data_IF_492430469044
#
_entry.id   IF_492430469044
#
_cell.length_a   1.000
_cell.length_b   1.000
_cell.length_c   1.000
_cell.angle_alpha   90.00
_cell.angle_beta   90.00
_cell.angle_gamma   90.00
#
_symmetry.space_group_name_H-M   'P 1'
#
loop_
_entity.id
_entity.type
_entity.pdbx_description
1 polymer ?
#
# COMPACT_ATOMS: atom_id res chain seq x y z
N UNK A 1 1.49 5.21 -15.51
CA UNK A 1 1.96 5.09 -14.26
C UNK A 1 0.64 4.40 -12.97
N UNK A 2 0.06 5.53 -12.58
CA UNK A 2 -1.03 4.90 -11.88
C UNK A 2 -2.18 4.23 -11.84
N UNK A 3 -2.75 4.48 -13.23
CA UNK A 3 -3.86 3.60 -13.84
C UNK A 3 -3.48 1.83 -13.80
N UNK A 4 -2.00 1.92 -14.27
CA UNK A 4 -1.59 0.54 -14.77
C UNK A 4 -1.67 -0.01 -13.17
N UNK A 5 -1.23 0.30 -11.97
CA UNK A 5 -0.94 0.10 -10.90
C UNK A 5 -2.69 -0.29 -10.53
N UNK A 6 -3.62 0.46 -10.38
CA UNK A 6 -4.70 0.21 -10.11
C UNK A 6 -5.26 -0.85 -10.76
N UNK A 7 -5.33 -0.89 -12.34
CA UNK A 7 -5.90 -1.84 -13.39
C UNK A 7 -5.02 -3.65 -12.55
N UNK A 8 -4.02 -3.69 -12.36
CA UNK A 8 -3.16 -4.48 -13.04
C UNK A 8 -2.41 -5.21 -11.42
N UNK A 9 -2.34 -4.36 -10.59
CA UNK A 9 -1.12 -4.81 -9.34
C UNK A 9 -2.56 -4.24 -8.01
N UNK A 10 -3.57 -3.83 -7.85
CA UNK A 10 -4.40 -3.80 -6.78
C UNK A 10 -5.05 -5.11 -6.71
N UNK A 11 -4.99 -5.77 -5.75
CA UNK A 11 -5.12 -6.89 -5.15
C UNK A 11 -6.32 -7.05 -3.76
N UNK A 12 -7.06 -7.84 -3.59
CA UNK A 12 -7.71 -7.90 -2.51
C UNK A 12 -7.41 -9.23 -2.05
N UNK A 13 -7.23 -9.12 -0.68
CA UNK A 13 -6.59 -10.32 0.40
C UNK A 13 -7.31 -10.59 1.34
N UNK A 14 -7.92 -11.88 1.96
CA UNK A 14 -7.70 -12.66 2.81
C UNK A 14 -6.85 -12.08 4.23
N UNK A 15 -6.30 -11.44 4.51
CA UNK A 15 -5.64 -11.11 6.05
C UNK A 15 -5.63 -11.83 7.76
N UNK A 16 -5.00 -12.19 7.80
CA UNK A 16 -5.20 -12.84 9.29
C UNK A 16 -4.30 -12.18 10.24
N UNK A 17 -4.43 -11.17 11.45
CA UNK A 17 -4.07 -10.55 12.23
C UNK A 17 -3.63 -11.62 13.04
N UNK A 18 -2.56 -11.02 14.19
CA UNK A 18 -1.48 -11.90 15.01
C UNK A 18 -3.11 -12.56 16.21
N UNK A 19 -3.76 -11.47 16.33
CA UNK A 19 -5.15 -12.09 16.68
C UNK A 19 -6.03 -12.72 16.22
N UNK A 20 -5.97 -13.80 15.32
CA UNK A 20 -6.31 -14.17 14.20
C UNK A 20 -7.60 -13.85 13.76
N UNK A 21 -7.91 -12.74 13.88
CA UNK A 21 -9.05 -11.79 13.37
C UNK A 21 -8.53 -11.88 11.86
N UNK A 22 -9.79 -12.37 11.13
CA UNK A 22 -9.48 -12.17 9.42
C UNK A 22 -10.27 -11.01 9.09
N UNK A 23 -9.41 -10.54 8.32
CA UNK A 23 -10.29 -8.62 7.54
C UNK A 23 -9.37 -8.91 6.26
N UNK A 24 -10.73 -8.34 5.32
CA UNK A 24 -10.15 -7.91 3.87
C UNK A 24 -9.24 -7.01 3.69
N UNK A 25 -8.24 -7.44 3.06
CA UNK A 25 -7.08 -6.39 3.23
C UNK A 25 -7.15 -5.68 1.47
N UNK A 26 -7.49 -4.43 0.85
CA UNK A 26 -6.98 -4.13 -0.55
C UNK A 26 -5.92 -3.39 -0.48
N UNK A 27 -4.81 -3.97 -1.43
CA UNK A 27 -3.38 -3.12 -1.18
C UNK A 27 -3.04 -3.43 -3.10
N UNK A 28 -1.40 -2.98 -3.11
CA UNK A 28 -0.91 -3.17 -4.30
C UNK A 28 -0.36 -4.74 -4.08
N UNK A 29 -0.18 -5.48 -5.14
CA UNK A 29 1.00 -6.05 -4.78
C UNK A 29 1.98 -6.23 -5.77
N UNK A 30 3.16 -6.83 -5.58
CA UNK A 30 4.41 -6.40 -6.25
C UNK A 30 4.44 -6.47 -7.40
N UNK A 31 3.95 -7.19 -8.03
CA UNK A 31 3.55 -7.58 -9.63
C UNK A 31 2.21 -7.71 -10.49
N UNK A 32 1.98 -7.56 -11.43
CA UNK A 32 0.34 -7.53 -11.78
C UNK A 32 0.06 -9.34 -11.37
N UNK A 33 -1.27 -9.10 -11.20
CA UNK A 33 -2.31 -10.22 -11.42
C UNK A 33 -1.71 -11.87 -12.00
N UNK A 34 -1.31 -11.37 -13.61
CA UNK A 34 -1.15 -12.54 -14.44
C UNK A 34 0.62 -12.95 -14.28
N UNK A 35 1.38 -11.87 -13.92
CA UNK A 35 3.06 -12.10 -13.05
C UNK A 35 2.22 -13.22 -11.99
N UNK A 36 1.74 -12.95 -11.19
CA UNK A 36 1.83 -13.78 -10.22
C UNK A 36 1.20 -15.14 -10.24
N UNK A 37 0.01 -15.17 -11.41
CA UNK A 37 -0.33 -16.28 -11.49
C UNK A 37 0.79 -17.32 -12.41
N UNK A 38 1.79 -16.64 -13.03
CA UNK A 38 3.14 -16.86 -13.62
C UNK A 38 4.04 -17.94 -12.56
N UNK A 39 3.94 -16.90 -11.47
CA UNK A 39 4.83 -17.53 -9.99
C UNK A 39 4.37 -18.37 -9.61
N UNK A 40 2.90 -19.15 -9.69
CA UNK A 40 2.41 -20.08 -8.79
C UNK A 40 2.10 -20.10 -7.51
N UNK A 41 1.72 -18.50 -7.42
CA UNK A 41 1.07 -17.68 -5.91
C UNK A 41 -0.07 -16.98 -6.39
N UNK A 42 -0.94 -17.49 -5.20
CA UNK A 42 -1.79 -16.02 -5.03
C UNK A 42 -1.38 -14.88 -4.64
N UNK A 43 -2.72 -14.00 -5.34
CA UNK A 43 -2.18 -12.45 -4.81
C UNK A 43 -1.93 -12.18 -3.06
N UNK A 44 -1.15 -11.20 -3.10
CA UNK A 44 -0.60 -10.13 -1.93
C UNK A 44 -1.03 -9.06 -1.91
N UNK A 45 -0.71 -8.43 -0.94
CA UNK A 45 -0.63 -6.88 -0.20
C UNK A 45 0.63 -6.69 0.24
N UNK A 46 1.55 -5.74 -0.57
CA UNK A 46 2.94 -5.31 -0.02
C UNK A 46 1.99 -4.10 0.78
N UNK A 47 2.45 -3.68 2.05
CA UNK A 47 2.44 -2.75 3.22
C UNK A 47 3.02 -1.29 2.06
N UNK A 48 4.60 -1.25 1.98
CA UNK A 48 5.40 -0.22 1.07
C UNK A 48 4.55 0.02 -0.43
N UNK A 49 4.11 -0.64 -0.88
CA UNK A 49 3.90 -0.38 -2.52
C UNK A 49 2.50 0.53 -1.85
N UNK A 50 1.56 0.26 -1.73
CA UNK A 50 0.16 0.40 -1.10
C UNK A 50 0.27 1.66 -0.25
N UNK A 51 1.29 1.99 0.41
CA UNK A 51 1.46 3.47 1.49
C UNK A 51 2.42 4.51 0.28
N UNK A 52 2.64 4.00 -0.79
CA UNK A 52 3.36 4.49 -1.40
C UNK A 52 2.76 4.94 -2.29
N UNK A 53 1.45 4.40 -2.81
CA UNK A 53 0.06 4.57 -3.90
C UNK A 53 -0.27 5.72 -3.10
N UNK A 54 -0.68 4.96 -1.82
CA UNK A 54 -1.76 6.64 -1.17
C UNK A 54 -1.13 7.80 -1.08
N UNK A 55 0.65 8.08 -1.15
CA UNK A 55 1.27 8.82 -0.72
C UNK A 55 0.85 9.78 -2.40
N UNK A 56 1.24 8.92 -3.54
CA UNK A 56 0.75 9.26 -4.83
C UNK A 56 -0.21 9.68 -5.25
N UNK A 57 -1.36 9.40 -4.84
CA UNK A 57 -3.15 9.82 -4.39
C UNK A 57 -2.62 11.26 -3.96
N UNK A 58 -2.52 11.61 -2.95
CA UNK A 58 -2.42 12.76 -2.17
C UNK A 58 -1.49 13.75 -3.11
N UNK A 59 -0.29 13.55 -3.84
CA UNK A 59 0.38 14.26 -4.67
C UNK A 59 -0.93 14.29 -5.70
N UNK A 60 -1.20 14.18 -6.42
CA UNK A 60 -2.59 13.89 -7.60
C UNK A 60 -3.44 15.41 -6.84
N UNK A 61 -3.88 14.83 -5.78
CA UNK A 61 -5.36 15.38 -5.22
C UNK A 61 -4.85 16.80 -5.45
N UNK A 62 -3.23 17.55 -4.79
CA UNK A 62 -2.56 18.69 -4.61
C UNK A 62 -2.60 19.03 -5.96
N UNK A 63 -2.03 18.54 -7.02
CA UNK A 63 -1.70 18.90 -7.90
C UNK A 63 -3.37 19.60 -8.72
N UNK A 64 -4.20 18.71 -8.61
CA UNK A 64 -5.41 19.32 -9.14
C UNK A 64 -6.35 19.99 -8.62
N UNK A 65 -6.08 20.53 -7.33
CA UNK A 65 -6.44 21.81 -6.37
C UNK A 65 -5.60 22.39 -6.83
N UNK A 66 -4.73 22.85 -6.77
CA UNK A 66 -3.66 24.09 -7.67
C UNK A 66 -4.06 24.38 -9.13
N UNK A 67 -4.67 23.28 -9.64
CA UNK A 67 -4.85 23.51 -10.81
C UNK A 67 -6.30 23.86 -11.05
N UNK A 68 -7.16 23.95 -10.07
CA UNK A 68 -8.78 24.52 -10.20
C UNK A 68 -9.23 23.49 -10.59
N UNK A 69 -8.89 21.96 -10.38
CA UNK A 69 -9.75 20.89 -11.25
C UNK A 69 -10.35 19.69 -10.12
N UNK A 70 -11.03 21.14 -9.34
CA UNK A 70 -12.17 20.01 -7.85
C UNK A 70 -12.33 18.47 -8.27
N UNK A 71 -13.06 18.27 -9.57
CA UNK A 71 -13.66 16.78 -9.34
C UNK A 71 -12.32 16.01 -9.22
N UNK A 72 -11.28 16.25 -10.05
CA UNK A 72 -10.09 15.13 -10.01
C UNK A 72 -9.35 14.90 -8.95
N UNK A 73 -9.53 16.54 -7.67
CA UNK A 73 -9.09 16.51 -6.90
C UNK A 73 -9.24 15.48 -5.82
N UNK A 74 -11.16 15.57 -5.56
CA UNK A 74 -11.98 14.79 -4.67
C UNK A 74 -11.99 13.51 -5.47
N UNK A 75 -11.64 12.91 -6.82
CA UNK A 75 -11.51 11.68 -7.37
C UNK A 75 -10.43 10.79 -6.35
N UNK A 76 -9.08 11.69 -6.44
CA UNK A 76 -7.90 11.12 -5.86
C UNK A 76 -7.83 11.02 -4.27
N UNK A 77 -8.21 12.14 -3.69
CA UNK A 77 -8.88 12.00 -2.22
C UNK A 77 -9.74 10.73 -1.81
N UNK A 78 -10.75 10.50 -2.57
CA UNK A 78 -11.85 9.26 -2.60
C UNK A 78 -10.81 8.14 -2.59
N UNK A 79 -9.81 7.83 -3.72
CA UNK A 79 -9.13 6.71 -3.38
C UNK A 79 -8.24 6.67 -2.55
N UNK A 80 -7.36 7.66 -2.09
CA UNK A 80 -6.69 7.47 -0.64
C UNK A 80 -7.33 6.94 0.44
N UNK A 81 -8.10 7.63 0.63
CA UNK A 81 -9.26 7.37 1.83
C UNK A 81 -9.74 6.23 1.74
N UNK A 82 -10.05 5.27 0.59
CA UNK A 82 -10.20 3.86 0.70
C UNK A 82 -9.09 3.35 1.32
N UNK A 83 -8.16 3.69 0.34
CA UNK A 83 -6.81 2.52 0.56
C UNK A 83 -6.24 2.56 1.97
N UNK A 84 -6.28 4.02 2.59
CA UNK A 84 -5.87 4.11 3.91
C UNK A 84 -6.82 3.20 4.75
N UNK A 85 -8.35 3.51 4.69
CA UNK A 85 -9.27 2.28 5.51
C UNK A 85 -8.82 1.16 5.56
N UNK A 86 -7.88 0.32 4.06
CA UNK A 86 -8.15 -0.69 4.09
C UNK A 86 -6.80 -1.63 4.86
N UNK A 87 -5.92 -0.37 4.95
CA UNK A 87 -4.67 -0.77 5.43
C UNK A 87 -3.85 -0.52 7.01
N UNK A 88 -4.89 0.95 7.52
CA UNK A 88 -4.80 1.37 8.82
C UNK A 88 -4.77 0.07 9.76
N UNK A 89 -6.16 -0.48 9.74
CA UNK A 89 -6.02 -1.24 10.34
C UNK A 89 -5.53 -2.63 10.54
N UNK A 90 -4.33 -2.82 10.23
CA UNK A 90 -3.17 -3.79 9.93
C UNK A 90 -2.15 -3.53 10.82
N UNK A 91 -1.99 -2.31 11.19
CA UNK A 91 -0.87 -1.62 12.21
C UNK A 91 -0.58 -2.73 13.10
N UNK A 92 0.48 -3.27 13.41
CA UNK A 92 0.86 -4.01 14.37
C UNK A 92 1.88 -3.48 15.57
N UNK A 93 1.16 -3.14 16.93
CA UNK A 93 1.67 -1.95 17.67
C UNK A 93 2.72 -2.90 18.55
N UNK A 94 3.91 -2.51 18.88
CA UNK A 94 5.13 -3.75 19.31
C UNK A 94 5.60 -2.14 20.31
N UNK A 95 6.43 -2.29 21.14
CA UNK A 95 7.47 -1.75 22.03
C UNK A 95 6.94 -0.21 21.85
N UNK A 96 5.99 0.13 22.02
CA UNK A 96 5.66 1.77 22.02
C UNK A 96 5.52 2.30 20.24
N UNK A 97 5.61 1.55 19.29
CA UNK A 97 5.44 2.49 18.01
C UNK A 97 4.60 1.12 17.23
N UNK A 98 3.89 1.67 16.21
CA UNK A 98 3.64 0.99 15.44
C UNK A 98 4.18 0.69 13.93
N UNK A 99 3.78 -0.42 13.60
CA UNK A 99 4.59 -1.13 12.16
C UNK A 99 3.64 -1.97 11.57
N UNK A 100 3.86 -2.71 10.68
CA UNK A 100 3.16 -3.21 9.34
C UNK A 100 3.95 -4.35 9.06
N UNK A 101 3.44 -5.41 9.12
CA UNK A 101 3.78 -6.47 8.05
C UNK A 101 4.66 -6.26 6.85
N UNK A 102 5.54 -7.03 6.61
CA UNK A 102 6.14 -6.68 4.71
C UNK A 102 5.01 -6.47 3.77
N UNK A 103 4.63 -8.10 4.10
CA UNK A 103 3.30 -8.07 2.65
C UNK A 103 2.55 -9.26 3.59
N UNK A 104 1.42 -8.98 3.24
CA UNK A 104 0.14 -10.44 3.57
C UNK A 104 0.63 -12.06 4.32
N UNK A 105 1.52 -12.30 3.12
CA UNK A 105 1.81 -13.53 2.84
C UNK A 105 3.78 -13.42 2.66
N UNK A 106 4.43 -14.35 3.78
CA UNK A 106 5.46 -14.43 4.15
C UNK A 106 6.56 -15.78 3.21
N UNK A 107 7.59 -15.85 2.98
CA UNK A 107 7.96 -16.68 1.53
C UNK A 107 7.52 -16.64 0.47
N UNK A 108 6.55 -15.54 0.07
CA UNK A 108 6.00 -15.71 -1.48
C UNK A 108 6.88 -15.27 -2.07
N UNK A 109 6.64 -15.71 -3.26
CA UNK A 109 7.88 -15.00 -4.43
C UNK A 109 7.41 -13.77 -5.72
N UNK A 110 8.54 -13.05 -4.85
CA UNK A 110 7.63 -11.57 -5.57
C UNK A 110 7.97 -11.34 -6.62
N UNK A 111 9.10 -12.31 -7.69
CA UNK A 111 9.89 -11.84 -8.79
C UNK A 111 11.43 -11.40 -8.53
N UNK A 112 12.21 -11.71 -9.84
CA UNK A 112 13.75 -11.56 -9.70
C UNK A 112 14.80 -12.49 -8.72
N UNK A 113 14.08 -13.80 -8.57
CA UNK A 113 14.17 -14.53 -7.44
C UNK A 113 14.11 -14.22 -6.07
N UNK A 114 13.58 -13.09 -5.82
CA UNK A 114 13.30 -12.23 -4.08
C UNK A 114 11.92 -13.16 -3.75
N UNK A 115 11.87 -13.45 -2.49
CA UNK A 115 10.91 -13.73 -1.64
C UNK A 115 10.53 -12.75 -0.75
N UNK A 116 9.51 -12.28 -0.79
CA UNK A 116 9.09 -11.93 0.69
C UNK A 116 9.69 -12.70 1.98
N UNK A 117 10.14 -11.70 2.83
CA UNK A 117 10.35 -12.46 4.64
C UNK A 117 9.67 -13.25 4.83
N UNK A 118 10.06 -13.96 6.11
CA UNK A 118 9.21 -15.22 6.78
C UNK A 118 8.19 -14.40 7.45
N UNK A 119 7.34 -15.03 7.96
CA UNK A 119 5.93 -14.74 8.22
C UNK A 119 5.87 -13.75 9.44
N UNK A 120 5.18 -12.88 9.90
CA UNK A 120 5.51 -12.27 11.21
C UNK A 120 6.61 -10.76 11.28
N UNK A 121 7.70 -10.93 9.99
CA UNK A 121 8.65 -9.84 9.81
C UNK A 121 7.72 -8.44 9.93
N UNK A 122 8.42 -7.54 10.31
CA UNK A 122 7.44 -6.32 10.17
C UNK A 122 8.95 -5.56 9.22
N UNK A 123 8.17 -4.51 8.59
CA UNK A 123 8.75 -3.52 7.77
C UNK A 123 8.54 -2.46 7.93
N UNK A 124 10.12 -2.13 8.57
CA UNK A 124 10.05 -0.15 9.38
C UNK A 124 9.93 0.56 7.92
N UNK A 125 10.18 0.04 6.52
CA UNK A 125 9.66 1.10 5.29
C UNK A 125 8.21 1.11 5.03
N UNK A 126 7.40 -0.24 5.52
CA UNK A 126 6.45 -0.48 5.67
C UNK A 126 5.27 0.96 6.49
N UNK A 127 6.06 1.21 7.64
CA UNK A 127 5.54 2.30 8.55
C UNK A 127 5.96 3.67 8.12
N UNK A 128 7.47 3.60 7.50
CA UNK A 128 8.11 5.55 7.13
C UNK A 128 6.81 5.56 6.03
N UNK A 129 5.99 4.68 5.25
CA UNK A 129 5.42 5.50 4.32
C UNK A 129 4.40 5.67 4.53
N UNK A 130 3.81 4.60 5.55
CA UNK A 130 2.34 5.12 6.30
C UNK A 130 2.26 5.98 7.04
N UNK A 131 3.27 6.81 7.32
CA UNK A 131 3.83 7.93 7.92
C UNK A 131 3.73 9.15 7.39
N UNK A 132 4.38 8.90 6.00
CA UNK A 132 4.54 9.88 4.87
C UNK A 132 2.98 9.80 3.86
N UNK A 133 1.74 8.85 4.02
CA UNK A 133 0.87 8.98 3.10
C UNK A 133 -0.36 9.68 4.47
N UNK A 134 0.19 10.09 5.72
CA UNK A 134 -0.83 10.55 7.01
C UNK A 134 -0.59 12.06 6.99
N UNK A 135 0.76 12.16 7.00
CA UNK A 135 1.20 13.75 7.44
C UNK A 135 1.11 14.29 6.41
N UNK A 136 1.39 13.38 5.10
CA UNK A 136 1.31 14.21 3.82
C UNK A 136 2.40 14.68 3.06
N UNK A 137 3.65 14.23 3.55
CA UNK A 137 4.69 14.49 3.05
C UNK A 137 5.12 14.11 1.29
N UNK A 138 5.69 15.19 0.90
CA UNK A 138 5.95 15.12 -0.49
C UNK A 138 7.51 14.95 -0.37
N UNK A 139 8.22 14.55 -0.93
CA UNK A 139 9.59 14.40 -0.76
C UNK A 139 9.96 15.60 -2.32
N UNK A 140 9.06 15.32 -3.45
CA UNK A 140 9.02 16.02 -4.77
C UNK A 140 8.31 17.57 -4.38
N UNK A 141 8.01 18.20 -3.49
CA UNK A 141 7.27 18.88 -3.36
C UNK A 141 8.65 20.17 -3.26
N UNK A 142 8.89 21.29 -4.51
CA UNK A 142 9.92 22.42 -3.88
C UNK A 142 9.48 23.05 -3.46
N UNK A 143 9.61 22.98 -2.40
CA UNK A 143 9.53 24.01 -1.10
C UNK A 143 8.93 25.30 -1.38
N UNK A 144 8.04 26.33 -1.08
CA UNK A 144 7.99 27.56 -0.97
C UNK A 144 9.02 28.21 0.09
#
# INVERSE_FOLDING_TARGET
MAAFVEQKCLSEVTFVTGDNRKMTVTGVDFVDRNRAKSLGREPLVSFEWSFQLANAYLRLERDFEQLGQVRKAKKYRIKRQKLLKSLLPVAIKREGGLSYPYATQGNAVVGHEYNTPKEGALSAIGAAYAILALKGFDPLCQGE
#
